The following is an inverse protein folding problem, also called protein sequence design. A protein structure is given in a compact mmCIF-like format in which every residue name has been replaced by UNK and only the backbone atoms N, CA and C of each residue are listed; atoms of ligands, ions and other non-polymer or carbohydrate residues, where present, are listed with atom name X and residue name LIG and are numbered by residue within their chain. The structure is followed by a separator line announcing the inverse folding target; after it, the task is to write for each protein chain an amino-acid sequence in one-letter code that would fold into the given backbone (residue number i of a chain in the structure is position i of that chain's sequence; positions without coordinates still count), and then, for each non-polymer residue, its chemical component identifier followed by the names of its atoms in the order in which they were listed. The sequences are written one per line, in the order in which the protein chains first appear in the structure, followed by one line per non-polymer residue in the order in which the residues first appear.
data_IF_730184530422
#
_entry.id   IF_730184530422
#
_cell.length_a   1.000
_cell.length_b   1.000
_cell.length_c   1.000
_cell.angle_alpha   90.00
_cell.angle_beta   90.00
_cell.angle_gamma   90.00
#
_symmetry.space_group_name_H-M   'P 1'
#
loop_
_entity.id
_entity.type
_entity.pdbx_description
1 polymer ?
#
# COMPACT_ATOMS: atom_id res chain seq x y z
N UNK A 1 0.67 -5.60 -8.49
CA UNK A 1 -0.09 -5.71 -7.46
C UNK A 1 -0.46 -6.90 -6.51
N UNK A 2 -0.75 -8.13 -6.85
CA UNK A 2 -0.39 -9.05 -5.78
C UNK A 2 0.96 -9.16 -4.77
N UNK A 3 1.89 -8.83 -5.23
CA UNK A 3 3.04 -8.49 -4.77
C UNK A 3 3.21 -7.18 -3.58
N UNK A 4 2.38 -5.78 -4.00
CA UNK A 4 2.36 -4.73 -3.09
C UNK A 4 0.91 -4.97 -2.35
N UNK A 5 -0.33 -5.83 -2.68
CA UNK A 5 -1.02 -5.72 -1.64
C UNK A 5 0.07 -6.94 -0.62
N UNK A 6 0.04 -7.73 -0.67
CA UNK A 6 0.72 -9.16 0.08
C UNK A 6 2.01 -8.33 1.31
N UNK A 7 2.68 -7.46 0.63
CA UNK A 7 3.76 -6.19 1.47
C UNK A 7 2.94 -5.66 2.65
N UNK A 8 2.09 -4.93 1.68
CA UNK A 8 0.84 -4.23 2.69
C UNK A 8 0.00 -4.87 3.66
N UNK A 9 0.11 -6.42 3.80
CA UNK A 9 -0.32 -7.28 4.63
C UNK A 9 0.69 -7.32 5.62
N UNK A 10 1.80 -7.51 5.47
CA UNK A 10 3.14 -7.76 6.52
C UNK A 10 3.14 -6.24 7.01
N UNK A 11 3.40 -5.05 6.86
CA UNK A 11 3.22 -3.47 7.19
C UNK A 11 2.34 -4.01 7.80
N UNK A 12 0.74 -4.21 8.20
CA UNK A 12 -0.44 -4.14 8.62
C UNK A 12 -0.19 -4.35 9.95
N UNK A 13 0.39 -6.29 9.78
CA UNK A 13 0.37 -6.81 10.96
C UNK A 13 1.60 -6.19 11.65
N UNK A 14 2.67 -5.86 11.16
CA UNK A 14 3.79 -5.64 11.91
C UNK A 14 3.18 -3.82 12.77
N UNK A 15 2.54 -3.25 12.16
CA UNK A 15 2.36 -1.81 12.75
C UNK A 15 1.45 -1.98 13.73
N UNK A 16 0.56 -2.87 13.70
CA UNK A 16 -0.84 -2.92 14.59
C UNK A 16 -0.05 -3.96 15.70
N UNK A 17 0.74 -5.08 15.77
CA UNK A 17 1.20 -5.92 16.56
C UNK A 17 2.31 -5.20 17.44
N UNK A 18 3.55 -4.32 16.29
CA UNK A 18 4.53 -3.51 17.36
C UNK A 18 4.72 -2.15 17.17
N UNK A 19 3.70 -1.56 16.49
CA UNK A 19 3.67 0.20 17.06
C UNK A 19 2.09 0.39 17.23
N UNK A 20 1.69 -0.37 18.49
CA UNK A 20 0.59 0.07 19.21
C UNK A 20 -0.68 0.00 18.57
N UNK A 21 -0.72 -0.58 18.20
CA UNK A 21 -2.38 -0.93 17.22
C UNK A 21 -3.15 0.10 16.14
N UNK A 22 -1.94 0.40 15.66
CA UNK A 22 -1.79 1.35 14.84
C UNK A 22 -2.29 0.99 13.18
N UNK A 23 -3.33 1.03 12.60
CA UNK A 23 -3.41 0.56 11.17
C UNK A 23 -2.66 1.26 10.19
N UNK A 24 -1.46 0.87 9.26
CA UNK A 24 -0.60 2.08 8.17
C UNK A 24 -1.80 2.16 7.19
N UNK A 25 -2.61 1.13 6.95
CA UNK A 25 -3.29 1.40 5.85
C UNK A 25 -4.95 1.56 5.87
N UNK A 26 -4.95 1.40 7.04
CA UNK A 26 -6.63 1.26 7.20
C UNK A 26 -7.14 2.61 8.22
N UNK A 27 -7.02 3.86 7.88
CA UNK A 27 -6.97 5.10 8.71
C UNK A 27 -8.64 5.32 9.36
N UNK A 28 -9.48 4.77 8.62
CA UNK A 28 -10.72 4.67 9.33
C UNK A 28 -10.71 3.83 10.35
N UNK A 29 -9.65 2.52 10.55
CA UNK A 29 -9.63 2.29 12.18
C UNK A 29 -9.05 2.95 13.47
N UNK A 30 -8.17 3.91 12.48
CA UNK A 30 -7.01 4.96 13.55
C UNK A 30 -7.88 6.18 13.85
N UNK A 31 -9.00 6.41 13.30
CA UNK A 31 -9.81 7.93 13.24
C UNK A 31 -10.74 7.31 14.89
N UNK A 32 -11.45 6.19 14.51
CA UNK A 32 -12.08 5.93 15.45
C UNK A 32 -11.29 5.57 17.10
N UNK A 33 -10.06 5.01 16.59
CA UNK A 33 -9.29 5.11 17.93
C UNK A 33 -8.87 6.71 18.46
N UNK A 34 -8.90 8.20 17.02
CA UNK A 34 -8.92 9.21 17.78
C UNK A 34 -10.14 9.58 18.58
N UNK A 35 -11.54 9.04 18.08
CA UNK A 35 -12.39 9.75 18.41
C UNK A 35 -12.73 8.92 20.06
N UNK A 36 -12.46 7.76 19.79
CA UNK A 36 -12.83 6.80 21.61
C UNK A 36 -11.28 7.73 22.52
N UNK A 37 -10.45 8.48 22.03
CA UNK A 37 -8.89 8.89 23.07
C UNK A 37 -10.13 10.12 23.35
N UNK A 38 -10.40 10.65 22.30
CA UNK A 38 -10.83 12.25 22.31
C UNK A 38 -12.12 12.25 23.45
N UNK A 39 -13.24 11.05 23.66
CA UNK A 39 -14.76 10.41 23.86
C UNK A 39 -13.91 10.48 25.48
N UNK A 40 -12.93 10.08 25.87
CA UNK A 40 -12.07 8.97 27.15
C UNK A 40 -11.44 10.57 27.74
N UNK A 41 -10.95 11.54 27.00
CA UNK A 41 -9.98 12.63 27.50
C UNK A 41 -8.83 12.15 27.47
N UNK A 42 -8.49 11.05 26.95
CA UNK A 42 -7.15 10.57 26.75
C UNK A 42 -6.29 11.21 25.93
N UNK A 43 -5.72 12.41 26.13
CA UNK A 43 -5.27 13.41 25.68
C UNK A 43 -4.22 13.16 24.38
N UNK A 44 -3.02 12.51 25.44
CA UNK A 44 -1.63 11.71 24.88
C UNK A 44 -2.22 10.32 23.85
N UNK A 45 -3.26 9.70 24.05
CA UNK A 45 -3.36 8.57 23.14
C UNK A 45 -4.26 9.33 21.96
N UNK A 46 -5.29 10.32 21.55
CA UNK A 46 -5.46 11.20 20.80
C UNK A 46 -4.51 12.16 20.05
N UNK A 47 -2.79 12.62 20.58
CA UNK A 47 -2.04 12.81 19.83
C UNK A 47 -1.29 11.96 19.13
N UNK A 48 -0.88 10.74 19.72
CA UNK A 48 -0.38 9.30 19.48
C UNK A 48 -1.06 8.92 18.08
N UNK A 49 -2.65 9.07 17.85
CA UNK A 49 -3.27 8.79 16.95
C UNK A 49 -3.15 9.90 15.71
N UNK A 50 -3.36 11.71 15.82
CA UNK A 50 -3.22 12.05 15.20
C UNK A 50 -1.74 12.32 14.28
N UNK A 51 -0.96 11.67 14.87
CA UNK A 51 0.56 11.98 14.34
C UNK A 51 0.43 10.68 13.06
N UNK A 52 0.28 9.92 12.96
CA UNK A 52 0.17 8.95 12.06
C UNK A 52 -1.08 8.98 10.82
N UNK A 53 -1.95 9.85 11.17
CA UNK A 53 -3.51 10.04 9.97
C UNK A 53 -2.78 11.37 9.45
N UNK A 54 -1.96 12.36 10.22
CA UNK A 54 -1.34 13.51 9.16
C UNK A 54 -0.74 13.04 8.38
N UNK A 55 0.74 11.74 9.07
CA UNK A 55 2.03 11.53 8.11
C UNK A 55 1.21 10.48 6.87
N UNK A 56 0.22 10.07 7.13
CA UNK A 56 -0.84 9.30 5.71
C UNK A 56 -1.36 10.89 4.73
N UNK A 57 -1.99 11.90 5.73
CA UNK A 57 -2.44 12.55 4.28
C UNK A 57 -1.18 13.34 3.72
N UNK A 58 -0.32 13.47 4.60
CA UNK A 58 0.96 14.06 3.78
C UNK A 58 1.53 13.29 2.75
N UNK A 59 2.03 12.04 2.71
CA UNK A 59 2.56 11.39 1.85
C UNK A 59 1.65 11.18 0.75
N UNK A 60 -0.20 11.09 0.47
CA UNK A 60 -0.99 11.13 -0.47
C UNK A 60 -0.88 12.61 -1.23
N UNK A 61 -0.14 14.05 -0.42
CA UNK A 61 0.03 15.11 -0.82
C UNK A 61 0.95 15.42 -1.88
N UNK A 62 1.97 14.52 -0.66
CA UNK A 62 3.79 14.78 -1.82
C UNK A 62 2.99 13.79 -2.85
N UNK A 63 2.73 12.65 -3.10
CA UNK A 63 2.82 11.48 -4.00
C UNK A 63 1.70 12.28 -5.26
N UNK A 64 0.84 13.17 -5.19
CA UNK A 64 0.13 14.05 -5.94
C UNK A 64 0.86 14.89 -6.93
N UNK A 65 1.70 15.71 -5.92
CA UNK A 65 3.06 16.52 -6.50
C UNK A 65 3.74 16.62 -7.67
N UNK A 66 4.90 15.42 -6.92
CA UNK A 66 5.87 15.00 -7.55
C UNK A 66 5.89 14.07 -9.01
N UNK A 67 4.82 13.37 -9.43
CA UNK A 67 5.04 12.37 -10.27
C UNK A 67 5.38 12.93 -12.00
N UNK A 68 4.98 14.19 -12.19
CA UNK A 68 5.25 14.86 -13.09
C UNK A 68 6.47 15.42 -13.80
N UNK A 69 6.98 16.16 -12.80
CA UNK A 69 8.66 16.87 -12.69
C UNK A 69 9.74 15.50 -12.95
N UNK A 70 9.25 14.69 -11.93
CA UNK A 70 10.48 13.20 -11.81
C UNK A 70 10.11 12.36 -13.15
N UNK A 71 9.76 12.14 -14.11
CA UNK A 71 9.49 11.55 -14.90
C UNK A 71 10.08 12.24 -16.12
N UNK A 72 10.17 13.59 -16.45
CA UNK A 72 11.13 14.27 -16.94
C UNK A 72 13.00 14.67 -16.88
N UNK A 73 12.89 14.29 -15.28
CA UNK A 73 14.07 14.29 -14.32
C UNK A 73 15.27 13.06 -14.55
N UNK A 74 14.30 12.32 -14.67
CA UNK A 74 15.47 10.81 -14.30
C UNK A 74 15.33 10.12 -15.31
N UNK A 75 14.58 9.66 -15.92
CA UNK A 75 14.46 8.67 -17.51
C UNK A 75 13.68 7.29 -16.58
N UNK A 76 13.09 7.64 -15.53
CA UNK A 76 12.51 6.50 -14.89
C UNK A 76 11.51 6.60 -14.39
N UNK A 77 10.48 5.65 -14.16
CA UNK A 77 8.96 5.68 -13.53
C UNK A 77 9.08 6.07 -12.30
N UNK A 78 8.15 7.59 -11.91
CA UNK A 78 7.76 7.49 -10.38
C UNK A 78 7.21 6.32 -9.52
N UNK A 79 6.65 5.09 -10.21
CA UNK A 79 6.54 3.80 -8.96
C UNK A 79 7.79 3.17 -9.14
N UNK A 80 8.93 2.97 -9.88
CA UNK A 80 9.77 2.29 -9.68
C UNK A 80 10.72 3.04 -8.48
N UNK A 81 10.31 4.58 -8.33
CA UNK A 81 10.95 5.61 -7.50
C UNK A 81 10.57 5.33 -6.78
N UNK A 82 9.19 5.18 -5.91
CA UNK A 82 8.26 5.31 -5.39
C UNK A 82 8.62 3.84 -4.21
N UNK A 83 8.95 2.49 -4.96
CA UNK A 83 9.00 1.08 -4.71
C UNK A 83 10.31 1.13 -3.90
N UNK A 84 11.87 1.90 -4.57
CA UNK A 84 12.72 2.50 -3.82
C UNK A 84 12.27 3.19 -2.60
N UNK A 85 11.69 3.76 -2.48
CA UNK A 85 11.36 4.76 -1.24
C UNK A 85 10.86 3.86 -0.24
N UNK A 86 10.22 3.14 -0.68
CA UNK A 86 9.59 1.78 0.32
C UNK A 86 10.52 1.47 0.91
N UNK A 87 11.33 0.18 0.14
CA UNK A 87 12.84 -0.43 0.42
C UNK A 87 13.58 0.41 1.37
N UNK A 88 13.45 1.83 1.30
CA UNK A 88 14.67 2.74 2.47
C UNK A 88 13.62 2.67 3.85
N UNK A 89 12.67 2.84 3.37
CA UNK A 89 11.63 2.85 5.22
C UNK A 89 11.48 1.88 5.86
N UNK A 90 11.56 0.31 4.48
CA UNK A 90 11.49 -0.67 5.32
C UNK A 90 12.57 -1.51 5.78
N UNK A 91 14.14 -0.73 5.41
CA UNK A 91 15.08 -1.55 5.52
C UNK A 91 15.37 -0.45 7.06
N UNK A 92 14.97 0.47 7.31
CA UNK A 92 14.95 1.13 9.10
C UNK A 92 15.68 0.22 10.06
N UNK A 93 16.62 0.18 10.49
CA UNK A 93 17.30 -0.62 11.73
C UNK A 93 16.19 -0.67 12.53
N UNK A 94 16.28 -1.73 12.76
CA UNK A 94 15.00 -2.49 14.20
C UNK A 94 15.23 -1.62 15.42
N UNK A 95 16.14 -0.64 15.89
CA UNK A 95 16.52 0.19 16.82
C UNK A 95 15.81 1.53 16.82
N UNK A 96 15.27 1.49 15.84
CA UNK A 96 14.32 3.24 15.12
C UNK A 96 13.13 3.12 16.01
N UNK A 97 13.15 4.29 16.80
CA UNK A 97 11.93 4.59 17.65
C UNK A 97 10.63 4.17 17.22
N UNK A 98 9.51 3.42 17.62
CA UNK A 98 8.50 2.66 17.48
C UNK A 98 7.40 4.05 16.31
N UNK A 99 7.70 5.45 16.80
CA UNK A 99 6.77 6.40 16.60
C UNK A 99 7.72 6.95 14.79
N UNK A 100 9.10 6.69 14.82
CA UNK A 100 9.83 7.18 13.42
C UNK A 100 8.74 5.96 12.74
N UNK A 101 8.84 4.57 12.73
CA UNK A 101 8.28 3.49 11.93
C UNK A 101 6.75 3.55 11.73
N UNK A 102 5.89 3.88 12.81
CA UNK A 102 4.83 4.50 12.42
C UNK A 102 4.49 5.87 11.49
N UNK A 103 5.38 6.98 12.18
CA UNK A 103 4.92 7.85 10.37
C UNK A 103 5.71 7.32 9.42
N UNK A 104 6.67 6.71 9.09
CA UNK A 104 7.66 6.59 7.77
C UNK A 104 6.71 5.39 7.71
N UNK A 105 5.87 4.24 8.11
CA UNK A 105 5.06 3.43 6.90
C UNK A 105 3.61 3.93 6.94
N UNK A 106 3.07 4.58 7.42
CA UNK A 106 1.80 5.60 7.13
C UNK A 106 2.44 6.43 6.14
N UNK A 107 3.18 7.23 6.24
CA UNK A 107 3.55 8.05 4.74
C UNK A 107 4.01 7.45 3.54
N UNK A 108 4.24 6.28 3.28
CA UNK A 108 4.82 5.27 2.27
C UNK A 108 3.52 4.54 1.85
N UNK A 109 2.61 3.99 3.08
CA UNK A 109 1.38 3.28 2.21
C UNK A 109 0.68 4.05 1.63
N UNK A 110 0.23 5.45 2.40
CA UNK A 110 -0.78 6.46 1.72
C UNK A 110 -0.05 6.63 0.12
N UNK A 111 1.51 7.09 0.00
CA UNK A 111 2.56 6.99 -1.54
C UNK A 111 1.43 6.07 -2.52
N UNK A 112 1.92 5.05 -1.77
CA UNK A 112 1.83 3.24 -2.69
C UNK A 112 0.04 3.60 -3.41
N UNK A 113 -0.76 3.73 -2.18
CA UNK A 113 -1.74 3.94 -2.41
C UNK A 113 -2.70 5.17 -3.41
N UNK A 114 -2.01 6.33 -3.58
CA UNK A 114 -2.41 7.26 -4.27
C UNK A 114 -1.42 7.31 -5.86
N UNK A 115 -0.51 6.32 -6.11
CA UNK A 115 0.25 6.05 -7.20
C UNK A 115 -0.05 4.71 -7.95
N UNK A 116 -0.58 3.37 -7.00
CA UNK A 116 -1.04 2.28 -7.35
C UNK A 116 -2.46 2.36 -7.78
N UNK A 117 -3.56 2.84 -8.30
CA UNK A 117 -4.92 3.12 -8.41
C UNK A 117 -5.84 2.21 -9.20
N UNK A 118 -4.95 1.72 -10.15
CA UNK A 118 -5.50 1.16 -11.50
C UNK A 118 -4.26 -0.17 -11.46
N UNK A 119 -5.33 -1.42 -12.14
CA UNK A 119 -4.56 -2.30 -13.16
C UNK A 119 -5.20 -3.32 -13.85
N UNK A 120 -5.05 -2.87 -15.28
CA UNK A 120 -5.49 -3.72 -16.42
C UNK A 120 -7.34 -2.79 -16.43
N UNK A 121 -6.78 -1.87 -16.61
CA UNK A 121 -8.59 -0.74 -15.98
C UNK A 121 -9.59 -1.17 -15.02
N UNK A 122 -8.85 -2.05 -14.11
CA UNK A 122 -9.78 -2.10 -12.75
C UNK A 122 -9.25 -1.24 -11.86
N UNK A 123 -10.03 0.06 -11.11
CA UNK A 123 -9.96 0.32 -9.94
C UNK A 123 -9.34 -0.65 -9.09
N UNK A 124 -8.48 -0.43 -8.31
CA UNK A 124 -7.22 -1.53 -7.15
C UNK A 124 -6.94 -0.39 -6.43
N UNK A 125 -6.97 -0.91 -4.84
CA UNK A 125 -6.32 -0.52 -3.62
C UNK A 125 -5.13 -1.92 -3.53
N UNK A 126 -4.25 -0.92 -3.57
CA UNK A 126 -2.76 -1.87 -3.31
C UNK A 126 -2.33 -2.03 -1.45
N UNK A 127 -2.93 -0.71 -0.75
CA UNK A 127 -2.75 -1.18 0.27
C UNK A 127 -3.65 -1.54 1.80
N UNK A 128 -4.91 -1.63 1.20
CA UNK A 128 -6.18 -2.68 1.84
C UNK A 128 -7.04 -3.09 1.36
N UNK A 129 -7.70 -4.05 2.27
CA UNK A 129 -8.64 -4.99 1.63
C UNK A 129 -9.98 -4.72 1.07
N UNK A 130 -10.27 -3.48 2.20
CA UNK A 130 -11.89 -3.36 2.39
C UNK A 130 -12.59 -3.27 1.13
N UNK A 131 -12.01 -2.31 -0.10
CA UNK A 131 -12.41 -1.82 -1.30
C UNK A 131 -12.70 -3.39 -2.20
N UNK A 132 -11.87 -4.42 -2.01
CA UNK A 132 -11.46 -5.84 -2.73
C UNK A 132 -12.98 -6.60 -2.14
N UNK A 133 -13.22 -7.11 -0.90
CA UNK A 133 -14.32 -7.01 -0.17
C UNK A 133 -15.87 -6.87 -0.76
N UNK A 134 -15.90 -5.20 -0.80
CA UNK A 134 -16.88 -4.45 -1.44
C UNK A 134 -17.07 -4.89 -2.90
N UNK A 135 -15.82 -5.19 -3.40
CA UNK A 135 -16.26 -5.62 -5.11
C UNK A 135 -16.10 -6.74 -5.62
N UNK A 136 -16.09 -7.90 -4.32
CA UNK A 136 -15.82 -9.07 -4.52
C UNK A 136 -17.60 -9.61 -4.99
N UNK A 137 -18.56 -8.51 -3.39
CA UNK A 137 -20.11 -8.83 -3.29
C UNK A 137 -20.63 -8.33 -4.31
N UNK A 138 -20.14 -6.80 -4.70
CA UNK A 138 -20.46 -6.72 -6.24
C UNK A 138 -20.52 -7.44 -7.76
N UNK A 139 -19.48 -7.97 -7.89
CA UNK A 139 -18.90 -8.81 -8.75
C UNK A 139 -19.93 -9.98 -8.77
N UNK A 140 -20.04 -10.94 -7.48
CA UNK A 140 -21.07 -11.86 -7.03
C UNK A 140 -22.70 -11.79 -7.43
N UNK A 141 -22.92 -10.56 -7.11
CA UNK A 141 -24.20 -10.18 -7.59
C UNK A 141 -25.03 -10.09 -9.22
N UNK A 142 -23.86 -9.31 -9.35
CA UNK A 142 -23.85 -9.22 -11.15
C UNK A 142 -23.77 -10.67 -11.84
N UNK A 143 -22.88 -11.38 -11.55
CA UNK A 143 -22.74 -13.06 -11.99
C UNK A 143 -23.93 -13.45 -11.80
N UNK A 144 -24.42 -13.52 -10.44
CA UNK A 144 -26.17 -14.20 -10.60
C UNK A 144 -27.00 -13.73 -11.05
N UNK A 145 -27.23 -12.38 -11.49
CA UNK A 145 -28.18 -11.65 -12.48
C UNK A 145 -27.71 -11.95 -14.24
N UNK A 146 -27.00 -12.15 -14.01
CA UNK A 146 -26.05 -12.18 -15.51
C UNK A 146 -26.94 -12.95 -17.07
N UNK A 147 -27.40 -12.13 -17.66
CA UNK A 147 -27.64 -12.53 -19.11
C UNK A 147 -26.54 -13.19 -19.93
N UNK A 148 -26.84 -14.80 -20.58
CA UNK A 148 -26.20 -15.40 -21.21
C UNK A 148 -25.22 -14.46 -22.12
N UNK A 149 -23.70 -14.88 -22.06
CA UNK A 149 -22.87 -14.41 -22.87
C UNK A 149 -21.92 -13.77 -22.07
N UNK A 150 -22.25 -12.52 -20.85
CA UNK A 150 -20.93 -11.59 -20.58
C UNK A 150 -20.72 -12.52 -19.47
N UNK A 151 -18.99 -12.31 -19.59
CA UNK A 151 -17.70 -12.87 -18.85
C UNK A 151 -17.42 -11.71 -18.04
N UNK A 152 -17.66 -10.47 -18.36
CA UNK A 152 -16.51 -9.77 -17.60
C UNK A 152 -16.84 -9.51 -16.25
N UNK A 153 -17.47 -10.20 -15.90
CA UNK A 153 -18.04 -9.73 -14.15
C UNK A 153 -16.66 -11.04 -13.11
N UNK A 154 -16.38 -11.79 -14.10
CA UNK A 154 -15.48 -12.86 -13.98
C UNK A 154 -14.29 -12.87 -13.31
N UNK A 155 -13.61 -12.03 -14.53
CA UNK A 155 -12.22 -10.93 -14.52
C UNK A 155 -12.43 -10.38 -13.07
N UNK A 156 -12.76 -9.74 -12.72
CA UNK A 156 -13.15 -8.46 -11.80
C UNK A 156 -13.14 -9.43 -10.53
N UNK A 157 -13.74 -10.09 -10.38
CA UNK A 157 -14.30 -11.10 -8.97
C UNK A 157 -13.12 -12.17 -8.99
N UNK A 158 -11.88 -12.49 -9.85
CA UNK A 158 -11.11 -12.93 -10.13
C UNK A 158 -10.01 -12.34 -9.37
N UNK A 159 -9.88 -10.81 -10.05
CA UNK A 159 -8.61 -10.01 -9.60
C UNK A 159 -8.99 -9.42 -8.01
N UNK A 160 -10.20 -8.72 -7.77
CA UNK A 160 -10.31 -8.69 -6.47
C UNK A 160 -10.31 -10.00 -5.42
N UNK A 161 -10.57 -11.18 -5.72
CA UNK A 161 -10.45 -12.13 -4.43
C UNK A 161 -8.53 -12.93 -4.38
N UNK A 162 -7.84 -12.83 -5.30
CA UNK A 162 -6.47 -12.29 -5.50
C UNK A 162 -6.40 -11.76 -4.69
N UNK A 163 -7.07 -10.49 -4.55
CA UNK A 163 -6.15 -9.50 -3.70
C UNK A 163 -6.19 -9.75 -2.42
N UNK A 164 -7.42 -10.06 -2.15
CA UNK A 164 -7.80 -10.66 -0.57
C UNK A 164 -6.96 -11.56 0.05
N UNK A 165 -6.39 -12.48 -1.01
CA UNK A 165 -5.97 -13.43 -0.40
C UNK A 165 -4.39 -13.14 -0.64
N UNK A 166 -3.49 -12.64 -0.95
CA UNK A 166 -2.57 -12.26 -0.61
C UNK A 166 -2.51 -11.09 0.20
N UNK A 167 -2.91 -9.92 0.47
CA UNK A 167 -3.16 -9.41 1.68
C UNK A 167 -3.30 -10.03 2.63
N UNK A 168 -4.14 -11.02 2.83
CA UNK A 168 -4.34 -12.29 4.05
C UNK A 168 -2.98 -12.90 4.38
N UNK A 169 -2.79 -13.69 3.14
CA UNK A 169 -1.03 -14.28 3.06
C UNK A 169 -0.27 -13.52 3.62
N UNK A 170 -0.18 -12.48 3.56
CA UNK A 170 0.98 -11.05 3.98
C UNK A 170 1.45 -10.79 5.48
N UNK A 171 -0.30 -10.51 5.31
CA UNK A 171 -0.76 -10.47 7.33
C UNK A 171 -0.56 -11.46 7.95
N UNK A 172 -1.27 -12.79 7.68
CA UNK A 172 -0.72 -13.94 8.46
C UNK A 172 1.15 -13.95 8.35
N UNK A 173 2.03 -13.92 7.46
CA UNK A 173 3.64 -13.82 7.12
C UNK A 173 4.02 -13.00 7.89
N UNK A 174 3.60 -11.28 8.15
CA UNK A 174 4.15 -10.76 8.89
C UNK A 174 3.69 -10.95 10.22
N UNK A 175 2.44 -11.22 10.66
CA UNK A 175 2.20 -11.90 12.31
C UNK A 175 3.37 -12.71 12.50
N UNK A 176 3.50 -13.73 11.94
CA UNK A 176 4.29 -14.95 12.35
C UNK A 176 5.45 -14.29 12.87
N UNK A 177 6.11 -13.34 11.60
CA UNK A 177 7.12 -12.61 11.19
C UNK A 177 7.50 -11.70 12.67
N UNK A 178 6.77 -11.37 13.03
CA UNK A 178 6.41 -10.32 14.46
C UNK A 178 6.42 -11.28 15.75
N UNK A 179 6.16 -12.31 15.40
CA UNK A 179 6.11 -13.32 16.77
C UNK A 179 8.13 -13.85 16.62
N UNK A 180 8.72 -14.21 15.92
CA UNK A 180 9.53 -15.19 15.55
C UNK A 180 11.33 -13.94 16.11
N UNK A 181 10.44 -12.65 14.96
CA UNK A 181 11.05 -11.49 14.81
C UNK A 181 11.58 -10.75 15.54
N UNK A 182 10.96 -9.88 16.62
CA UNK A 182 10.37 -8.93 16.71
C UNK A 182 10.42 -7.64 15.43
N UNK A 183 10.49 -6.75 16.29
CA UNK A 183 10.82 -5.35 15.20
C UNK A 183 12.07 -5.78 13.86
N UNK A 184 12.60 -6.54 13.82
CA UNK A 184 13.16 -7.24 12.92
C UNK A 184 12.31 -7.80 11.22
N UNK A 185 11.08 -8.03 12.61
CA UNK A 185 9.88 -8.66 10.70
C UNK A 185 9.40 -7.59 9.78
N UNK A 186 9.73 -6.37 10.31
CA UNK A 186 9.65 -5.36 9.28
C UNK A 186 10.52 -5.63 7.84
N UNK A 187 11.85 -6.01 8.18
CA UNK A 187 12.55 -6.33 7.30
C UNK A 187 12.12 -7.73 6.03
N UNK A 188 10.54 -8.46 6.54
CA UNK A 188 10.55 -9.31 5.99
C UNK A 188 9.59 -8.52 4.73
N UNK A 189 9.01 -7.63 5.08
CA UNK A 189 8.75 -6.76 3.84
C UNK A 189 9.12 -6.29 2.49
N UNK A 190 10.48 -5.78 2.91
CA UNK A 190 11.80 -5.42 1.59
C UNK A 190 11.75 -6.44 0.86
N UNK A 191 11.25 -8.13 1.07
CA UNK A 191 11.58 -8.68 0.13
C UNK A 191 10.56 -8.60 -1.09
N UNK A 192 9.18 -8.54 -1.06
CA UNK A 192 8.35 -8.30 -1.68
C UNK A 192 8.27 -6.76 -2.43
N UNK A 193 8.85 -5.64 -1.92
CA UNK A 193 9.50 -4.68 -2.53
C UNK A 193 10.28 -4.54 -3.46
N UNK A 194 11.53 -5.68 -3.16
CA UNK A 194 12.76 -5.71 -3.78
C UNK A 194 12.66 -6.04 -5.25
N UNK A 195 11.41 -7.27 -5.25
CA UNK A 195 11.22 -8.09 -6.19
C UNK A 195 10.46 -7.12 -7.19
N UNK A 196 9.16 -6.00 -6.94
CA UNK A 196 8.96 -5.36 -7.51
C UNK A 196 9.80 -3.94 -8.09
N UNK A 197 10.22 -4.05 -7.31
CA UNK A 197 11.68 -2.64 -7.51
C UNK A 197 12.54 -3.33 -9.12
N UNK A 198 12.82 -4.43 -8.75
CA UNK A 198 13.73 -5.00 -9.53
C UNK A 198 12.95 -5.26 -11.30
N UNK A 199 11.73 -5.37 -11.07
CA UNK A 199 10.69 -5.89 -12.08
C UNK A 199 10.74 -4.43 -12.87
N UNK A 200 10.34 -3.18 -12.14
CA UNK A 200 10.19 -2.14 -12.42
C UNK A 200 11.47 -1.58 -12.92
N UNK A 201 12.43 -1.45 -12.83
CA UNK A 201 14.03 -1.27 -13.01
C UNK A 201 13.99 -1.75 -14.25
N UNK A 202 13.77 -2.90 -14.12
CA UNK A 202 14.22 -3.82 -15.95
C UNK A 202 13.18 -3.75 -17.07
N UNK A 203 12.05 -3.32 -16.72
CA UNK A 203 11.17 -2.68 -17.61
C UNK A 203 11.85 -0.90 -18.52
N UNK A 204 12.04 -0.48 -17.20
CA UNK A 204 12.31 0.88 -17.59
C UNK A 204 13.93 1.22 -18.29
N UNK A 205 14.64 0.30 -18.03
CA UNK A 205 15.69 -0.02 -18.73
C UNK A 205 15.69 -0.96 -19.96
N UNK A 206 14.99 -1.30 -20.33
CA UNK A 206 14.43 -2.19 -21.74
C UNK A 206 13.05 -2.11 -22.52
N UNK A 207 12.42 -2.55 -21.68
CA UNK A 207 10.84 -2.77 -23.09
C UNK A 207 9.85 -0.99 -23.23
N UNK A 208 10.22 -0.29 -22.34
CA UNK A 208 9.71 0.53 -21.83
C UNK A 208 11.00 2.08 -22.01
N UNK A 209 11.93 1.91 -22.53
CA UNK A 209 12.78 2.93 -22.72
C UNK A 209 12.11 3.97 -23.32
N UNK A 210 12.11 3.34 -24.72
CA UNK A 210 11.40 4.16 -25.89
C UNK A 210 10.45 5.33 -25.10
N UNK A 211 9.67 4.48 -24.64
CA UNK A 211 7.92 5.04 -24.00
C UNK A 211 8.51 6.28 -22.79
N UNK A 212 9.58 6.21 -21.98
CA UNK A 212 10.09 7.28 -21.39
C UNK A 212 10.64 8.36 -21.81
N UNK A 213 11.31 7.78 -22.99
CA UNK A 213 12.13 8.67 -23.78
C UNK A 213 11.30 9.56 -24.76
N UNK A 214 10.03 9.63 -25.00
CA UNK A 214 9.39 10.10 -26.00
C UNK A 214 8.59 11.49 -25.21
N UNK A 215 9.00 12.40 -25.30
CA UNK A 215 7.89 14.28 -25.05
C UNK A 215 6.49 13.72 -24.80
N UNK A 216 6.23 13.73 -23.88
CA UNK A 216 4.43 13.96 -23.27
C UNK A 216 3.94 14.92 -24.75
N UNK A 217 3.42 14.12 -25.82
CA UNK A 217 1.92 14.98 -26.43
C UNK A 217 1.68 15.70 -25.80
N UNK A 218 1.82 17.35 -25.90
CA UNK A 218 0.97 18.41 -25.30
C UNK A 218 -0.12 17.88 -24.71
N UNK A 219 -0.93 18.18 -24.11
CA UNK A 219 -2.49 18.52 -23.80
C UNK A 219 -2.88 19.87 -23.49
#
# INVERSE_FOLDING_TARGET
YDTLIFAAGILGSYTYMLCGGIFCNAQTGNIVLLGIALGTRSWTSALYYVIPISAYALGAFISELIPDDVKHRFHIRWETILVAVEIVFGALPASTPVQVFQVSINFIASMQYNTFRNSEGVPMATTFATNHVRQLGIGLAKELHRRHGDTSHRRVIKRHFSMVLFFLAGTILGAVACIFLGRRAVWVAVLPYAIVFAAFLHADLTSEKEWLERDPAGH
#
